data_IF_236832366310
#
_entry.id   IF_236832366310
#
_cell.length_a   1.000
_cell.length_b   1.000
_cell.length_c   1.000
_cell.angle_alpha   90.00
_cell.angle_beta   90.00
_cell.angle_gamma   90.00
#
_symmetry.space_group_name_H-M   'P 1'
#
loop_
_entity.id
_entity.type
_entity.pdbx_description
1 polymer ?
#
# COMPACT_ATOMS: atom_id res chain seq x y z
N UNK A 1 35.61 54.99 -34.73
CA UNK A 1 36.51 53.64 -34.50
C UNK A 1 36.64 52.88 -33.36
N UNK A 2 35.99 51.57 -33.07
CA UNK A 2 35.08 50.73 -32.29
C UNK A 2 35.79 50.09 -31.49
N UNK A 3 35.91 49.82 -30.45
CA UNK A 3 36.16 48.67 -29.70
C UNK A 3 35.30 48.94 -27.94
N UNK A 4 33.81 48.47 -28.58
CA UNK A 4 33.77 47.43 -27.56
C UNK A 4 33.75 46.91 -26.06
N UNK A 5 33.23 47.37 -25.30
CA UNK A 5 32.24 46.33 -24.31
C UNK A 5 33.37 45.44 -23.24
N UNK A 6 33.26 45.64 -22.20
CA UNK A 6 32.97 44.91 -21.32
C UNK A 6 31.68 45.41 -20.51
N UNK A 7 30.61 45.50 -19.71
CA UNK A 7 29.51 45.49 -19.49
C UNK A 7 29.80 44.90 -18.02
N UNK A 8 30.28 44.92 -16.96
CA UNK A 8 30.83 44.50 -15.65
C UNK A 8 29.29 44.25 -15.27
N UNK A 9 28.44 43.34 -15.73
CA UNK A 9 26.87 42.96 -14.70
C UNK A 9 27.36 42.89 -13.47
N UNK A 10 27.49 43.27 -12.43
CA UNK A 10 27.56 43.47 -11.00
C UNK A 10 26.39 42.49 -10.79
N UNK A 11 26.66 40.91 -11.19
CA UNK A 11 25.90 40.01 -10.52
C UNK A 11 25.55 40.10 -9.11
N UNK A 12 24.08 40.09 -9.04
CA UNK A 12 23.76 40.38 -7.68
C UNK A 12 23.87 39.11 -7.31
N UNK A 13 24.70 38.48 -6.60
CA UNK A 13 24.60 37.82 -5.87
C UNK A 13 24.05 37.37 -4.67
N UNK A 14 22.39 38.06 -4.92
CA UNK A 14 21.76 37.92 -3.81
C UNK A 14 21.68 36.24 -3.38
N UNK A 15 22.10 35.99 -2.15
CA UNK A 15 21.89 35.19 -1.03
C UNK A 15 20.59 33.97 -1.76
N UNK A 16 20.97 33.26 -2.63
CA UNK A 16 20.87 31.65 -2.79
C UNK A 16 21.20 30.97 -1.39
N UNK A 17 20.36 31.57 -0.34
CA UNK A 17 20.63 30.39 1.25
C UNK A 17 19.69 29.42 0.59
N UNK A 18 20.84 28.34 0.14
CA UNK A 18 20.37 26.58 0.64
C UNK A 18 20.19 27.08 2.06
N UNK A 19 18.79 27.66 2.22
CA UNK A 19 17.77 27.40 3.48
C UNK A 19 17.80 25.85 3.42
N UNK A 20 17.40 25.00 4.68
CA UNK A 20 17.91 23.99 4.48
C UNK A 20 17.07 23.32 3.57
N UNK A 21 17.74 22.38 2.79
CA UNK A 21 16.56 21.57 1.96
C UNK A 21 15.52 20.77 2.65
N UNK A 22 14.29 21.27 2.63
CA UNK A 22 13.19 20.65 3.29
C UNK A 22 12.68 19.81 2.22
N UNK A 23 13.25 18.34 2.74
CA UNK A 23 12.95 17.17 2.17
C UNK A 23 11.60 17.28 2.00
N UNK A 24 10.92 17.00 1.42
CA UNK A 24 9.48 17.09 1.94
C UNK A 24 9.11 15.47 1.76
N UNK A 25 9.46 15.53 3.13
CA UNK A 25 8.49 14.13 3.91
C UNK A 25 7.41 14.10 3.44
N UNK A 26 6.36 15.13 3.15
CA UNK A 26 5.18 14.63 2.68
C UNK A 26 4.67 13.91 1.59
N UNK A 27 5.43 14.36 1.08
CA UNK A 27 5.05 13.11 -0.42
C UNK A 27 5.29 12.15 -0.01
N UNK A 28 6.41 10.82 0.67
CA UNK A 28 6.44 9.59 0.47
C UNK A 28 5.60 9.39 2.09
N UNK A 29 5.46 10.21 3.01
CA UNK A 29 4.87 9.77 4.19
C UNK A 29 3.15 9.76 3.42
N UNK A 30 2.69 10.56 2.78
CA UNK A 30 1.44 10.68 1.88
C UNK A 30 1.54 9.23 1.22
N UNK A 31 1.95 8.93 0.08
CA UNK A 31 2.44 7.33 -0.38
C UNK A 31 2.34 6.50 0.87
N UNK A 32 2.91 6.42 2.33
CA UNK A 32 2.99 5.43 3.13
C UNK A 32 1.43 5.38 3.56
N UNK A 33 0.82 6.89 3.99
CA UNK A 33 -0.57 6.87 4.28
C UNK A 33 -1.62 6.40 3.55
N UNK A 34 -1.24 6.42 2.07
CA UNK A 34 -1.95 5.98 1.60
C UNK A 34 -2.19 4.86 1.06
N UNK A 35 -0.63 3.79 1.13
CA UNK A 35 -0.66 2.36 1.36
C UNK A 35 -1.57 1.85 2.09
N UNK A 36 -1.31 2.34 3.29
CA UNK A 36 -1.75 2.14 4.79
C UNK A 36 -3.76 2.07 4.58
N UNK A 37 -4.22 3.17 3.83
CA UNK A 37 -5.60 2.97 4.20
C UNK A 37 -6.14 2.05 3.07
N UNK A 38 -5.00 1.91 1.69
CA UNK A 38 -5.60 0.98 0.63
C UNK A 38 -5.19 -0.45 1.22
N UNK A 39 -4.96 -0.69 2.16
CA UNK A 39 -4.44 -2.25 2.57
C UNK A 39 -5.83 -2.99 3.41
N UNK A 40 -6.32 -1.40 4.24
CA UNK A 40 -7.74 -1.98 5.11
C UNK A 40 -8.84 -2.12 3.98
N UNK A 41 -8.92 -1.08 3.03
CA UNK A 41 -9.95 -1.39 2.16
C UNK A 41 -10.08 -2.91 1.03
N UNK A 42 -8.80 -2.96 0.79
CA UNK A 42 -8.32 -4.35 0.21
C UNK A 42 -9.18 -5.24 0.86
N UNK A 43 -8.48 -5.48 2.18
CA UNK A 43 -8.56 -6.60 2.93
C UNK A 43 -10.35 -6.64 3.46
N UNK A 44 -11.10 -5.33 3.67
CA UNK A 44 -12.13 -5.31 3.63
C UNK A 44 -13.57 -5.95 2.25
N UNK A 45 -12.50 -5.66 1.20
CA UNK A 45 -12.88 -6.16 -0.47
C UNK A 45 -13.13 -7.44 -0.07
N UNK A 46 -12.07 -8.00 0.11
CA UNK A 46 -11.73 -9.48 -0.14
C UNK A 46 -12.39 -10.75 1.34
N UNK A 47 -12.54 -9.57 2.53
CA UNK A 47 -13.53 -10.31 3.30
C UNK A 47 -14.99 -9.78 3.39
N UNK A 48 -15.33 -9.43 2.17
CA UNK A 48 -16.86 -9.25 2.14
C UNK A 48 -17.11 -9.88 0.71
N UNK A 49 -16.55 -10.56 -0.40
CA UNK A 49 -15.84 -11.44 -1.33
C UNK A 49 -16.63 -12.72 -0.47
N UNK A 50 -15.65 -13.15 0.24
CA UNK A 50 -15.55 -14.64 0.75
C UNK A 50 -16.85 -14.76 1.45
N UNK A 51 -17.13 -13.60 2.63
CA UNK A 51 -18.81 -13.57 3.26
C UNK A 51 -19.66 -13.76 2.23
N UNK A 52 -19.75 -13.36 0.87
CA UNK A 52 -20.78 -13.11 -0.24
C UNK A 52 -20.58 -14.91 -1.02
N UNK A 53 -19.30 -15.41 -1.11
CA UNK A 53 -19.21 -16.47 -1.33
C UNK A 53 -19.18 -17.41 -0.47
N UNK A 54 -19.83 -17.15 0.90
CA UNK A 54 -19.78 -18.63 1.56
C UNK A 54 -21.00 -18.31 1.76
N UNK A 55 -22.21 -17.21 2.21
CA UNK A 55 -23.40 -17.15 1.75
C UNK A 55 -23.67 -18.15 0.47
N UNK A 56 -23.48 -17.69 -0.45
CA UNK A 56 -24.26 -17.91 -1.61
C UNK A 56 -23.83 -19.90 -1.63
N UNK A 57 -23.03 -20.06 -1.63
CA UNK A 57 -22.74 -21.72 -1.38
C UNK A 57 -23.27 -22.39 -0.31
N UNK A 58 -23.67 -21.82 0.63
CA UNK A 58 -24.67 -22.36 2.08
C UNK A 58 -25.95 -22.16 1.11
N UNK A 59 -26.73 -20.98 0.85
CA UNK A 59 -28.16 -21.20 0.24
C UNK A 59 -27.83 -22.19 -0.89
N UNK A 60 -27.27 -22.46 -1.78
CA UNK A 60 -27.22 -23.49 -2.54
C UNK A 60 -27.11 -24.83 -2.10
N UNK A 61 -26.18 -25.06 -0.98
CA UNK A 61 -26.19 -26.32 -0.73
C UNK A 61 -27.51 -26.78 0.47
N UNK A 62 -27.77 -25.98 1.03
CA UNK A 62 -29.30 -25.53 2.04
C UNK A 62 -30.18 -26.32 0.81
N UNK A 63 -30.14 -25.47 -0.32
CA UNK A 63 -31.59 -25.89 -1.00
C UNK A 63 -31.59 -27.34 -1.61
N UNK A 64 -30.19 -27.91 -1.53
CA UNK A 64 -30.31 -29.14 -2.28
C UNK A 64 -30.37 -30.24 -1.20
N UNK A 65 -30.79 -29.75 0.05
CA UNK A 65 -30.98 -30.79 1.52
C UNK A 65 -29.66 -31.42 1.77
N UNK A 66 -28.50 -30.61 1.75
CA UNK A 66 -27.41 -31.24 2.14
C UNK A 66 -27.11 -30.38 2.97
N UNK A 67 -25.75 -30.28 4.42
CA UNK A 67 -25.45 -29.68 4.82
C UNK A 67 -24.15 -29.08 4.34
N UNK A 68 -23.98 -27.79 5.21
CA UNK A 68 -22.35 -27.32 4.44
C UNK A 68 -21.62 -28.67 5.03
N UNK A 69 -21.34 -29.02 6.19
CA UNK A 69 -20.32 -30.00 6.53
C UNK A 69 -19.98 -31.12 5.67
N UNK A 70 -21.43 -31.55 4.89
CA UNK A 70 -21.10 -32.85 4.05
C UNK A 70 -20.10 -32.21 2.81
N UNK A 71 -19.96 -31.04 2.50
CA UNK A 71 -18.86 -30.55 1.43
C UNK A 71 -17.80 -30.87 1.68
N UNK A 72 -17.45 -30.89 3.13
CA UNK A 72 -15.82 -31.36 3.36
C UNK A 72 -15.71 -32.86 2.85
N UNK A 73 -16.78 -33.90 3.09
CA UNK A 73 -16.63 -34.95 2.45
C UNK A 73 -16.26 -35.49 0.73
N UNK A 74 -16.44 -34.57 0.33
CA UNK A 74 -16.05 -34.98 -1.23
C UNK A 74 -15.38 -34.15 -1.58
N UNK A 75 -14.00 -34.77 -2.40
CA UNK A 75 -12.43 -34.16 -2.87
C UNK A 75 -13.21 -33.06 -4.07
N UNK A 76 -13.70 -33.39 -4.69
CA UNK A 76 -14.42 -31.91 -5.65
C UNK A 76 -14.98 -30.78 -5.19
N UNK A 77 -16.32 -31.18 -3.76
CA UNK A 77 -16.59 -29.78 -3.51
C UNK A 77 -15.61 -29.24 -2.54
N UNK A 78 -14.43 -29.96 -1.99
CA UNK A 78 -13.51 -29.30 -1.42
C UNK A 78 -12.57 -28.51 -2.06
N UNK A 79 -11.83 -28.69 -3.58
CA UNK A 79 -11.54 -28.27 -4.00
C UNK A 79 -11.76 -26.60 -4.37
N UNK A 80 -13.10 -26.74 -4.45
CA UNK A 80 -13.85 -25.70 -5.10
C UNK A 80 -14.17 -24.89 -3.61
N UNK A 81 -14.85 -25.36 -3.12
CA UNK A 81 -14.02 -24.72 -1.38
C UNK A 81 -12.97 -23.70 -1.24
N UNK A 82 -12.30 -24.62 -1.30
CA UNK A 82 -10.80 -23.97 -1.32
C UNK A 82 -10.33 -22.56 -2.49
N UNK A 83 -10.49 -23.14 -3.84
CA UNK A 83 -11.09 -22.07 -4.57
C UNK A 83 -11.64 -20.98 -4.56
N UNK A 84 -12.89 -21.22 -4.08
CA UNK A 84 -13.81 -19.97 -3.66
C UNK A 84 -13.60 -19.13 -2.17
N UNK A 85 -13.33 -19.85 -1.25
CA UNK A 85 -13.24 -18.91 0.06
C UNK A 85 -11.60 -18.80 0.47
N UNK A 86 -10.49 -20.26 0.37
CA UNK A 86 -9.85 -20.21 0.97
C UNK A 86 -8.65 -19.09 0.08
N UNK A 87 -8.62 -19.31 -0.86
CA UNK A 87 -7.85 -18.37 -2.30
C UNK A 87 -7.91 -17.05 -1.81
N UNK A 88 -9.03 -16.79 -1.81
CA UNK A 88 -9.60 -15.28 -2.06
C UNK A 88 -8.97 -14.74 -0.62
N UNK A 89 -9.29 -15.14 0.09
CA UNK A 89 -8.78 -15.01 1.57
C UNK A 89 -7.79 -15.01 1.96
N UNK A 90 -6.60 -15.78 1.70
CA UNK A 90 -5.48 -15.35 1.66
C UNK A 90 -4.49 -14.37 0.44
N UNK A 91 -5.32 -14.45 -0.57
CA UNK A 91 -4.72 -13.70 -1.46
C UNK A 91 -5.42 -12.29 -0.63
N UNK A 92 -6.18 -11.60 -0.16
CA UNK A 92 -6.60 -10.56 0.52
C UNK A 92 -5.62 -10.15 1.63
N UNK A 93 -5.60 -10.97 2.48
CA UNK A 93 -4.40 -11.32 3.95
C UNK A 93 -3.13 -10.97 3.17
N UNK A 94 -2.56 -11.29 2.50
CA UNK A 94 -1.32 -11.30 1.76
C UNK A 94 -1.17 -9.90 0.99
N UNK A 95 -2.42 -9.54 0.43
CA UNK A 95 -1.76 -8.00 -0.07
C UNK A 95 -2.22 -6.89 0.69
N UNK A 96 -3.18 -7.50 1.99
CA UNK A 96 -2.94 -6.28 2.96
C UNK A 96 -1.57 -6.48 3.19
N UNK A 97 -1.18 -7.27 4.04
CA UNK A 97 0.13 -7.68 4.64
C UNK A 97 1.53 -7.09 4.12
N UNK A 98 1.70 -7.35 2.30
CA UNK A 98 2.49 -6.50 1.62
C UNK A 98 2.44 -4.71 1.94
N UNK A 99 0.76 -4.18 1.78
CA UNK A 99 0.88 -2.85 1.76
C UNK A 99 1.14 -2.40 2.92
N UNK A 100 0.81 -2.79 3.94
CA UNK A 100 0.98 -2.64 5.72
C UNK A 100 3.03 -2.98 5.70
N UNK A 101 3.42 -3.61 5.06
CA UNK A 101 4.85 -3.51 5.03
C UNK A 101 5.43 -2.71 4.51
N UNK A 102 4.34 -2.20 2.98
CA UNK A 102 5.46 -0.84 2.48
C UNK A 102 4.99 0.14 2.89
N UNK A 103 3.86 0.58 3.77
CA UNK A 103 3.84 1.84 4.50
C UNK A 103 4.76 1.97 6.00
N UNK A 104 4.51 0.87 6.07
CA UNK A 104 5.96 0.45 7.95
C UNK A 104 7.13 0.99 7.50
N UNK A 105 7.59 0.07 5.79
CA UNK A 105 9.00 0.43 5.47
C UNK A 105 9.29 1.37 5.60
N UNK A 106 7.86 2.39 4.21
CA UNK A 106 8.65 4.20 3.87
C UNK A 106 8.71 4.84 5.11
N UNK A 107 7.75 4.26 6.51
CA UNK A 107 8.22 5.72 7.38
C UNK A 107 9.27 5.18 8.07
N UNK A 108 9.89 3.69 8.69
CA UNK A 108 11.08 3.38 9.17
C UNK A 108 12.36 4.86 8.36
N UNK A 109 12.21 4.27 6.72
CA UNK A 109 13.35 4.79 6.31
C UNK A 109 13.10 6.57 6.64
N UNK A 110 12.16 7.10 6.16
CA UNK A 110 12.17 8.74 6.62
C UNK A 110 12.49 8.86 7.81
N UNK A 111 12.13 7.79 9.32
CA UNK A 111 12.73 8.53 10.71
C UNK A 111 14.20 8.07 10.23
N UNK A 112 14.86 7.28 9.54
CA UNK A 112 16.28 6.64 9.51
C UNK A 112 16.96 7.81 8.87
N UNK A 113 16.33 8.79 7.66
CA UNK A 113 16.84 9.91 7.24
C UNK A 113 16.87 10.64 7.74
N UNK A 114 15.72 10.74 8.70
CA UNK A 114 15.72 12.60 9.22
C UNK A 114 16.96 12.15 10.47
N UNK A 115 16.88 11.65 11.13
CA UNK A 115 17.75 10.87 12.22
C UNK A 115 19.68 11.22 11.60
N UNK A 116 19.64 10.62 10.45
CA UNK A 116 20.89 10.96 9.82
C UNK A 116 21.36 12.11 9.43
N UNK A 117 20.10 13.00 9.18
CA UNK A 117 20.41 14.38 8.98
C UNK A 117 20.67 14.79 9.86
N UNK A 118 20.02 15.25 11.17
CA UNK A 118 20.37 15.90 12.23
C UNK A 118 21.17 15.55 12.84
N UNK A 119 21.99 14.00 12.97
CA UNK A 119 23.19 14.02 13.87
C UNK A 119 24.03 14.80 12.67
N UNK A 120 24.33 15.03 11.55
CA UNK A 120 25.15 16.04 11.07
C UNK A 120 24.74 17.20 10.85
N UNK A 121 24.20 17.87 11.62
CA UNK A 121 23.96 19.32 12.13
C UNK A 121 24.60 19.75 13.57
#
# INVERSE_FOLDING_TARGET
MTEQMTEVEVKSTEEETEGPVYYNPSRVSLVAGIASALSWFVLVGFLADVVAQFLNINNTVTSQGMSFAELFKEASALSFLVTNLVTPLFTGLALFFILQGVAHGLNILLEIDFNARESKS
#
